data_IF_710164239791
#
_entry.id   IF_710164239791
#
_cell.length_a   1.000
_cell.length_b   1.000
_cell.length_c   1.000
_cell.angle_alpha   90.00
_cell.angle_beta   90.00
_cell.angle_gamma   90.00
#
_symmetry.space_group_name_H-M   'P 1'
#
loop_
_entity.id
_entity.type
_entity.pdbx_description
1 polymer ?
#
# COMPACT_ATOMS: atom_id res chain seq x y z
N UNK A 1 -23.38 39.13 17.83
CA UNK A 1 -22.41 38.29 17.67
C UNK A 1 -22.32 37.36 17.11
N UNK A 2 -22.98 36.83 15.97
CA UNK A 2 -23.56 35.25 15.62
C UNK A 2 -21.63 34.11 15.62
N UNK A 3 -21.67 33.45 15.70
CA UNK A 3 -20.83 32.45 15.75
C UNK A 3 -21.01 31.40 14.12
N UNK A 4 -20.46 31.42 13.48
CA UNK A 4 -20.75 30.41 12.60
C UNK A 4 -20.46 29.06 12.70
N UNK A 5 -21.60 28.19 12.86
CA UNK A 5 -21.53 26.22 13.12
C UNK A 5 -20.14 26.24 11.70
N UNK A 6 -19.63 24.99 12.29
CA UNK A 6 -18.57 24.81 10.95
C UNK A 6 -19.67 23.44 10.58
N UNK A 7 -19.58 23.84 8.79
CA UNK A 7 -20.63 22.52 8.49
C UNK A 7 -19.74 21.50 8.16
N UNK A 8 -19.45 20.46 8.70
CA UNK A 8 -19.10 19.13 8.43
C UNK A 8 -19.68 18.53 7.31
N UNK A 9 -18.17 18.93 6.27
CA UNK A 9 -18.64 18.05 4.99
C UNK A 9 -18.81 16.81 5.15
N UNK A 10 -20.14 16.12 5.18
CA UNK A 10 -20.24 14.81 4.70
C UNK A 10 -20.05 14.55 3.50
N UNK A 11 -18.70 13.89 3.12
CA UNK A 11 -18.15 12.88 1.82
C UNK A 11 -19.32 11.75 1.94
N UNK A 12 -20.18 11.38 1.19
CA UNK A 12 -20.55 10.19 0.52
C UNK A 12 -19.80 9.05 0.76
N UNK A 13 -20.16 8.18 1.79
CA UNK A 13 -19.20 6.55 1.76
C UNK A 13 -19.27 6.17 0.33
N UNK A 14 -18.42 6.24 -1.03
CA UNK A 14 -18.41 5.71 -1.89
C UNK A 14 -18.86 4.14 -1.55
N UNK A 15 -19.63 3.50 -1.87
CA UNK A 15 -19.55 2.14 -1.61
C UNK A 15 -19.55 1.66 -2.88
N UNK A 16 -18.49 1.04 -2.83
CA UNK A 16 -18.01 -0.07 -4.48
C UNK A 16 -18.81 -1.03 -4.51
N UNK A 17 -19.30 -1.32 -5.28
CA UNK A 17 -20.20 -2.68 -5.49
C UNK A 17 -18.93 -3.66 -6.06
N UNK A 18 -19.31 -5.45 -5.43
CA UNK A 18 -18.95 -6.93 -6.03
C UNK A 18 -18.25 -6.72 -6.84
N UNK A 19 -19.15 -6.20 -8.02
CA UNK A 19 -18.46 -6.38 -8.95
C UNK A 19 -17.95 -5.33 -9.82
N UNK A 20 -17.97 -4.12 -9.40
CA UNK A 20 -16.69 -3.41 -9.50
C UNK A 20 -15.80 -3.61 -8.98
N UNK A 21 -15.64 -3.68 -7.67
CA UNK A 21 -14.31 -4.31 -7.23
C UNK A 21 -13.41 -5.38 -7.90
N UNK A 22 -14.16 -6.55 -8.36
CA UNK A 22 -14.11 -7.37 -9.09
C UNK A 22 -13.15 -7.16 -10.08
N UNK A 23 -13.73 -5.96 -11.27
CA UNK A 23 -13.58 -5.63 -12.30
C UNK A 23 -12.13 -5.03 -12.38
N UNK A 24 -11.71 -4.31 -11.48
CA UNK A 24 -10.41 -3.58 -10.94
C UNK A 24 -9.31 -4.84 -10.40
N UNK A 25 -10.15 -5.81 -9.89
CA UNK A 25 -9.19 -6.71 -9.54
C UNK A 25 -8.79 -7.33 -11.13
N UNK A 26 -9.38 -7.82 -11.48
CA UNK A 26 -9.27 -8.30 -13.09
C UNK A 26 -8.01 -7.36 -14.15
N UNK A 27 -8.28 -5.99 -13.79
CA UNK A 27 -7.39 -5.01 -14.38
C UNK A 27 -6.18 -4.57 -13.92
N UNK A 28 -6.41 -5.12 -12.42
CA UNK A 28 -4.85 -5.12 -11.98
C UNK A 28 -4.09 -6.27 -11.84
N UNK A 29 -4.81 -7.54 -12.53
CA UNK A 29 -4.06 -8.70 -12.42
C UNK A 29 -3.91 -8.33 -14.12
N UNK A 30 -4.05 -8.18 -15.08
CA UNK A 30 -3.59 -7.95 -16.25
C UNK A 30 -2.62 -7.05 -16.17
N UNK A 31 -2.45 -5.99 -15.60
CA UNK A 31 -1.41 -5.12 -15.64
C UNK A 31 -0.07 -5.63 -14.67
N UNK A 32 -0.31 -6.20 -13.89
CA UNK A 32 0.81 -6.97 -13.12
C UNK A 32 1.64 -8.04 -14.52
N UNK A 33 0.61 -9.17 -14.75
CA UNK A 33 0.97 -10.28 -15.45
C UNK A 33 1.56 -9.45 -16.63
N UNK A 34 1.23 -8.16 -17.24
CA UNK A 34 2.03 -7.83 -18.23
C UNK A 34 3.27 -7.27 -17.96
N UNK A 35 3.40 -6.92 -16.76
CA UNK A 35 4.67 -6.19 -16.31
C UNK A 35 5.48 -7.05 -15.87
N UNK A 36 5.27 -8.49 -15.40
CA UNK A 36 6.27 -9.57 -14.85
C UNK A 36 6.37 -9.86 -16.21
N UNK A 37 5.64 -10.28 -17.44
CA UNK A 37 6.12 -10.50 -18.73
C UNK A 37 7.35 -9.79 -19.25
N UNK A 38 7.21 -8.41 -18.88
CA UNK A 38 8.32 -7.56 -19.65
C UNK A 38 9.62 -7.70 -19.00
N UNK A 39 9.49 -7.82 -17.46
CA UNK A 39 10.70 -8.19 -16.20
C UNK A 39 11.12 -9.18 -16.53
N UNK A 40 10.74 -10.40 -17.28
CA UNK A 40 11.26 -11.41 -17.66
C UNK A 40 12.27 -11.32 -18.88
N UNK A 41 11.63 -10.78 -19.48
CA UNK A 41 12.23 -10.49 -21.06
C UNK A 41 13.21 -9.37 -20.93
N UNK A 42 13.47 -8.94 -20.14
CA UNK A 42 14.64 -7.67 -19.56
C UNK A 42 15.65 -8.53 -19.02
N UNK A 43 15.46 -9.94 -18.05
CA UNK A 43 16.18 -10.84 -17.30
C UNK A 43 16.88 -11.51 -18.42
N UNK A 44 15.97 -11.94 -19.41
CA UNK A 44 16.62 -12.81 -20.60
C UNK A 44 17.66 -12.12 -21.33
N UNK A 45 17.62 -11.10 -21.27
CA UNK A 45 18.52 -10.04 -22.48
C UNK A 45 19.63 -10.09 -21.47
N UNK A 46 19.30 -9.56 -20.43
CA UNK A 46 20.28 -9.36 -19.13
C UNK A 46 21.24 -10.63 -19.06
N UNK A 47 20.78 -12.02 -19.24
CA UNK A 47 21.13 -12.94 -19.14
C UNK A 47 22.21 -13.31 -20.55
N UNK A 48 21.50 -12.98 -21.40
CA UNK A 48 22.68 -12.85 -23.28
C UNK A 48 23.14 -12.07 -22.77
N UNK A 49 23.62 -10.83 -22.21
CA UNK A 49 24.20 -9.58 -22.33
C UNK A 49 25.37 -10.30 -21.54
N UNK A 50 25.65 -10.94 -20.10
CA UNK A 50 26.33 -11.34 -19.27
C UNK A 50 27.07 -12.52 -19.95
N UNK A 51 26.58 -13.38 -20.86
CA UNK A 51 27.29 -14.10 -21.29
C UNK A 51 28.32 -13.60 -22.61
N UNK A 52 28.07 -12.75 -23.57
CA UNK A 52 28.94 -11.81 -24.29
C UNK A 52 29.82 -11.05 -23.73
N UNK A 53 29.46 -10.56 -22.23
CA UNK A 53 29.93 -9.96 -21.28
C UNK A 53 31.64 -10.83 -20.70
N UNK A 54 31.18 -12.16 -20.63
CA UNK A 54 31.81 -13.00 -19.77
C UNK A 54 33.06 -13.67 -21.18
N UNK A 55 32.57 -13.66 -22.39
CA UNK A 55 33.50 -14.05 -23.31
C UNK A 55 34.47 -12.90 -23.56
N UNK A 56 33.99 -11.89 -23.34
CA UNK A 56 34.79 -10.72 -24.03
C UNK A 56 35.74 -10.26 -22.56
N UNK A 57 35.38 -10.42 -21.22
CA UNK A 57 36.25 -10.31 -20.23
C UNK A 57 36.44 -8.91 -19.47
N UNK A 58 35.13 -8.15 -20.04
CA UNK A 58 34.80 -7.03 -19.75
C UNK A 58 34.07 -7.11 -18.41
N UNK A 59 34.86 -7.14 -17.09
CA UNK A 59 34.46 -7.04 -15.94
C UNK A 59 33.81 -5.95 -15.47
N UNK A 60 33.60 -5.05 -15.62
CA UNK A 60 33.10 -3.48 -15.59
C UNK A 60 31.70 -3.83 -15.81
N UNK A 61 31.29 -4.38 -16.95
CA UNK A 61 30.17 -4.15 -18.04
C UNK A 61 29.57 -5.23 -17.39
N UNK A 62 30.53 -6.50 -17.32
CA UNK A 62 29.71 -7.51 -16.08
C UNK A 62 29.39 -7.39 -14.84
N UNK A 63 29.73 -6.78 -13.93
CA UNK A 63 29.30 -6.49 -12.75
C UNK A 63 28.35 -5.49 -12.98
N UNK A 64 27.86 -4.42 -13.70
CA UNK A 64 26.81 -3.69 -14.04
C UNK A 64 25.92 -4.56 -13.83
N UNK A 65 25.64 -5.39 -14.96
CA UNK A 65 25.33 -6.53 -15.91
C UNK A 65 24.65 -7.52 -14.72
N UNK A 66 25.49 -7.91 -13.52
CA UNK A 66 24.92 -9.19 -12.45
C UNK A 66 24.21 -8.12 -11.72
N UNK A 67 24.61 -6.51 -11.00
CA UNK A 67 23.55 -5.82 -10.13
C UNK A 67 22.42 -5.61 -10.35
N UNK A 68 22.08 -5.34 -12.14
CA UNK A 68 20.47 -4.97 -13.20
C UNK A 68 20.32 -6.56 -12.63
N UNK A 69 20.68 -7.70 -12.96
CA UNK A 69 20.36 -9.10 -12.93
C UNK A 69 19.18 -9.17 -11.26
N UNK A 70 20.28 -8.74 -10.32
CA UNK A 70 20.09 -9.13 -9.25
C UNK A 70 18.73 -7.90 -9.37
N UNK A 71 18.66 -6.96 -9.22
CA UNK A 71 17.23 -5.64 -9.17
C UNK A 71 16.18 -6.59 -10.17
N UNK A 72 16.64 -7.17 -11.14
CA UNK A 72 15.28 -7.72 -11.98
C UNK A 72 14.70 -8.83 -11.20
N UNK A 73 15.53 -10.12 -10.74
CA UNK A 73 15.19 -10.65 -9.98
C UNK A 73 14.05 -10.55 -8.75
N UNK A 74 14.70 -9.31 -8.11
CA UNK A 74 13.73 -9.06 -7.30
C UNK A 74 12.49 -8.43 -7.37
N UNK A 75 12.29 -7.22 -8.27
CA UNK A 75 11.05 -7.04 -9.06
C UNK A 75 10.22 -8.33 -9.44
N UNK A 76 10.79 -9.16 -10.27
CA UNK A 76 10.05 -10.32 -10.83
C UNK A 76 9.57 -10.82 -9.27
N UNK A 77 9.94 -11.18 -7.88
CA UNK A 77 9.55 -12.31 -6.89
C UNK A 77 8.24 -11.06 -6.25
N UNK A 78 8.50 -9.89 -5.96
CA UNK A 78 7.56 -8.72 -5.45
C UNK A 78 6.62 -8.83 -6.79
N UNK A 79 6.61 -9.00 -7.78
CA UNK A 79 5.06 -8.68 -8.44
C UNK A 79 4.36 -10.33 -8.43
N UNK A 80 5.52 -11.38 -8.55
CA UNK A 80 4.63 -12.69 -8.49
C UNK A 80 4.20 -12.84 -6.78
N UNK A 81 4.62 -12.35 -5.61
CA UNK A 81 3.72 -11.76 -4.68
C UNK A 81 2.45 -11.07 -4.73
N UNK A 82 3.03 -10.00 -5.52
CA UNK A 82 1.62 -9.23 -5.83
C UNK A 82 0.37 -9.84 -6.48
N UNK A 83 0.91 -10.29 -8.16
CA UNK A 83 -0.42 -11.61 -8.19
C UNK A 83 -0.74 -12.52 -7.35
N UNK A 84 -0.21 -13.57 -6.51
CA UNK A 84 -0.56 -14.42 -5.63
C UNK A 84 -1.14 -13.79 -4.86
N UNK A 85 -1.44 -12.45 -4.31
CA UNK A 85 -1.93 -11.46 -3.15
C UNK A 85 -3.65 -10.73 -3.64
N UNK A 86 -3.80 -10.69 -5.32
CA UNK A 86 -4.26 -10.05 -6.00
C UNK A 86 -5.64 -11.78 -6.38
N UNK A 87 -5.19 -12.44 -6.52
CA UNK A 87 -5.54 -14.24 -6.63
C UNK A 87 -5.98 -14.82 -5.57
N UNK A 88 -6.19 -14.03 -4.03
CA UNK A 88 -6.30 -14.79 -2.89
C UNK A 88 -5.46 -15.91 -2.52
N UNK A 89 -4.38 -16.66 -3.28
CA UNK A 89 -3.50 -17.59 -3.10
C UNK A 89 -2.46 -17.41 -1.28
N UNK A 90 -2.56 -16.28 -1.51
CA UNK A 90 -1.92 -15.63 -0.20
C UNK A 90 -2.78 -15.15 0.60
N UNK A 91 -3.44 -15.81 1.79
CA UNK A 91 -4.21 -15.36 2.81
C UNK A 91 -4.01 -13.91 3.10
N UNK A 92 -4.53 -13.01 2.59
CA UNK A 92 -4.11 -11.32 2.96
C UNK A 92 -4.14 -11.28 4.47
N UNK A 93 -3.80 -11.02 5.81
CA UNK A 93 -3.58 -10.67 7.03
C UNK A 93 -5.20 -9.78 7.08
N UNK A 94 -5.78 -9.77 7.28
CA UNK A 94 -6.90 -9.19 8.11
C UNK A 94 -7.92 -8.21 7.59
N UNK A 95 -9.04 -8.74 6.76
CA UNK A 95 -9.92 -7.41 6.58
C UNK A 95 -10.07 -6.49 7.60
N UNK A 96 -9.43 -5.08 7.74
CA UNK A 96 -9.68 -3.91 8.43
C UNK A 96 -11.45 -3.47 8.63
N UNK A 97 -12.12 -4.17 9.07
CA UNK A 97 -13.30 -4.13 9.01
C UNK A 97 -13.22 -2.30 9.71
N UNK A 98 -13.64 -1.49 8.70
CA UNK A 98 -13.74 -0.43 9.08
C UNK A 98 -14.86 0.21 9.67
N UNK A 99 -14.99 -0.27 11.38
CA UNK A 99 -16.84 0.05 11.35
C UNK A 99 -17.09 1.56 11.79
N UNK A 100 -17.64 2.06 11.38
CA UNK A 100 -18.04 3.51 11.41
C UNK A 100 -18.11 3.94 12.99
N UNK A 101 -17.43 4.62 13.19
CA UNK A 101 -17.39 5.51 14.48
C UNK A 101 -19.08 6.14 14.56
N UNK A 102 -19.76 6.15 15.09
CA UNK A 102 -21.19 7.12 15.59
C UNK A 102 -20.61 7.79 16.40
N UNK A 103 -20.77 8.88 16.51
CA UNK A 103 -20.38 10.40 17.27
C UNK A 103 -20.96 9.88 18.90
N UNK A 104 -20.25 10.04 19.67
CA UNK A 104 -20.72 9.61 21.01
C UNK A 104 -21.82 10.32 21.21
N UNK A 105 -23.38 10.17 21.62
CA UNK A 105 -23.95 10.70 22.41
C UNK A 105 -23.66 11.34 23.80
N UNK A 106 -24.16 13.11 24.13
CA UNK A 106 -23.39 14.22 24.51
C UNK A 106 -23.55 13.81 25.57
N UNK A 107 -23.91 12.71 26.74
CA UNK A 107 -24.58 12.29 28.31
C UNK A 107 -23.17 11.15 28.92
N UNK A 108 -22.47 10.79 28.66
CA UNK A 108 -21.62 9.99 29.10
C UNK A 108 -20.49 11.32 29.85
N UNK A 109 -20.70 12.31 30.31
CA UNK A 109 -19.31 12.68 31.13
C UNK A 109 -19.64 12.57 32.58
N UNK A 110 -18.36 11.35 32.93
CA UNK A 110 -18.30 11.14 34.34
C UNK A 110 -16.75 11.06 34.66
N UNK A 111 -16.70 11.62 35.50
CA UNK A 111 -14.99 12.27 35.66
C UNK A 111 -14.40 11.21 36.29
N UNK A 112 -12.50 11.30 35.99
CA UNK A 112 -11.78 10.44 36.40
C UNK A 112 -11.58 9.77 37.34
N UNK A 113 -10.54 8.64 37.39
CA UNK A 113 -9.05 8.38 37.99
C UNK A 113 -7.88 7.83 37.42
N UNK A 114 -7.16 8.40 37.98
CA UNK A 114 -5.31 8.14 37.82
C UNK A 114 -5.39 6.74 37.09
N UNK A 115 -3.88 6.59 36.50
CA UNK A 115 -2.71 6.00 36.42
C UNK A 115 -2.60 4.73 35.36
N UNK A 116 -2.40 4.89 34.19
CA UNK A 116 -0.91 4.51 33.63
C UNK A 116 -0.65 5.17 32.12
N UNK A 117 0.70 5.44 31.92
CA UNK A 117 0.55 5.87 29.96
C UNK A 117 0.18 5.16 29.17
N UNK A 118 -1.42 5.00 28.51
CA UNK A 118 -1.75 4.61 27.93
C UNK A 118 -1.10 4.11 26.34
N UNK A 119 -0.65 3.29 25.42
CA UNK A 119 0.14 2.93 24.33
C UNK A 119 -0.75 3.54 23.60
N UNK A 120 -0.26 5.13 23.03
CA UNK A 120 -0.98 5.53 21.94
C UNK A 120 -1.73 4.51 20.69
N UNK A 121 -3.06 4.60 20.93
CA UNK A 121 -4.07 3.73 20.37
C UNK A 121 -3.83 4.25 18.91
N UNK A 122 -2.95 4.11 17.98
CA UNK A 122 -3.28 4.65 16.52
C UNK A 122 -4.12 3.71 16.01
N UNK A 123 -5.40 3.99 16.01
CA UNK A 123 -6.38 3.43 15.83
C UNK A 123 -7.53 4.35 14.91
N UNK A 124 -6.68 5.24 14.36
CA UNK A 124 -7.09 6.24 13.39
C UNK A 124 -6.77 6.01 11.65
N UNK A 125 -7.38 5.85 10.98
CA UNK A 125 -7.14 5.57 9.53
C UNK A 125 -6.14 6.43 9.40
N UNK A 126 -4.83 5.61 8.19
CA UNK A 126 -3.80 5.94 8.14
C UNK A 126 -3.46 7.99 8.09
N UNK A 127 -4.29 8.35 7.36
CA UNK A 127 -4.24 9.43 6.12
C UNK A 127 -4.89 10.18 7.82
N UNK A 128 -5.54 9.97 9.16
CA UNK A 128 -5.84 10.95 10.20
C UNK A 128 -4.05 11.57 10.36
N UNK A 129 -2.98 10.75 10.82
CA UNK A 129 -1.70 11.38 11.11
C UNK A 129 -1.15 12.70 10.25
N UNK A 130 -1.52 13.33 9.12
CA UNK A 130 -1.25 14.43 8.55
C UNK A 130 -2.46 15.39 8.89
N UNK A 131 -3.21 15.20 9.18
CA UNK A 131 -4.06 16.45 9.89
C UNK A 131 -4.11 16.72 11.62
N UNK A 132 -3.21 16.04 12.01
CA UNK A 132 -2.77 16.45 13.19
C UNK A 132 -1.64 17.31 13.28
N UNK A 133 -1.76 17.88 12.51
CA UNK A 133 -0.63 19.10 12.63
C UNK A 133 -1.15 20.46 13.21
N UNK A 134 -2.54 20.91 13.46
CA UNK A 134 -3.60 21.95 13.15
C UNK A 134 -4.13 22.24 14.89
N UNK A 135 -4.01 21.25 15.73
CA UNK A 135 -4.95 21.76 17.13
C UNK A 135 -3.32 22.08 18.52
N UNK A 136 -1.94 22.39 17.96
CA UNK A 136 -0.96 23.26 18.74
C UNK A 136 -0.63 24.19 18.22
N UNK A 137 -1.39 25.67 18.31
CA UNK A 137 -1.06 27.12 17.79
C UNK A 137 -2.30 28.06 18.40
N UNK A 138 -1.90 28.31 19.41
CA UNK A 138 -2.76 29.35 20.28
C UNK A 138 -4.01 29.21 21.14
#
# INVERSE_FOLDING_TARGET
MSVATPTIAQTPATIVDSAQQTARDTEKLTILQAELTEQKQIAANLQQNRAVQLASGDKTELDRTEFRLEEVSNNIAQLQQEIDLVQGKTKAFKTVIVKPVYPPKPDDMKTAKNGQPEPISTAGPWWDLYNRHSAAAK
#
